data_IF_976868860011
#
_entry.id   IF_976868860011
#
_cell.length_a   1.000
_cell.length_b   1.000
_cell.length_c   1.000
_cell.angle_alpha   90.00
_cell.angle_beta   90.00
_cell.angle_gamma   90.00
#
_symmetry.space_group_name_H-M   'P 1'
#
loop_
_entity.id
_entity.type
_entity.pdbx_description
1 polymer ?
#
# COMPACT_ATOMS: atom_id res chain seq x y z
N UNK A 1 -25.21 -2.28 -5.09
CA UNK A 1 -24.13 -0.81 -4.86
C UNK A 1 -22.93 -1.62 -5.20
N UNK A 2 -22.52 -0.38 -6.42
CA UNK A 2 -21.39 -1.12 -7.06
C UNK A 2 -19.93 -1.00 -5.91
N UNK A 3 -19.20 -2.27 -6.29
CA UNK A 3 -18.03 -2.01 -5.18
C UNK A 3 -16.58 -1.95 -5.91
N UNK A 4 -15.63 -1.86 -5.67
CA UNK A 4 -14.20 -2.69 -5.65
C UNK A 4 -14.05 -3.92 -6.77
N UNK A 5 -14.99 -5.06 -6.28
CA UNK A 5 -14.58 -6.19 -6.56
C UNK A 5 -15.65 -5.59 -8.61
N UNK A 6 -16.57 -5.32 -8.37
CA UNK A 6 -17.51 -5.20 -9.72
C UNK A 6 -16.50 -4.10 -10.40
N UNK A 7 -15.53 -3.08 -9.63
CA UNK A 7 -14.70 -2.52 -10.53
C UNK A 7 -13.50 -4.02 -11.26
N UNK A 8 -12.84 -4.57 -10.29
CA UNK A 8 -12.00 -5.84 -10.54
C UNK A 8 -12.52 -6.45 -11.80
N UNK A 9 -13.79 -7.07 -11.78
CA UNK A 9 -14.78 -7.67 -13.01
C UNK A 9 -14.87 -6.86 -14.36
N UNK A 10 -15.21 -5.45 -14.45
CA UNK A 10 -15.43 -4.77 -14.89
C UNK A 10 -13.73 -4.05 -16.26
N UNK A 11 -13.37 -3.85 -15.27
CA UNK A 11 -11.71 -3.26 -15.56
C UNK A 11 -10.43 -4.15 -15.36
N UNK A 12 -10.54 -5.18 -14.54
CA UNK A 12 -9.82 -6.24 -14.64
C UNK A 12 -8.82 -6.93 -16.29
N UNK A 13 -9.26 -7.03 -17.04
CA UNK A 13 -9.12 -7.00 -18.24
C UNK A 13 -8.24 -6.66 -19.09
N UNK A 14 -8.33 -5.00 -18.74
CA UNK A 14 -7.91 -3.40 -19.42
C UNK A 14 -6.22 -3.61 -18.39
N UNK A 15 -5.35 -3.40 -19.19
CA UNK A 15 -3.61 -3.40 -18.27
C UNK A 15 -3.36 -1.89 -18.44
N UNK A 16 -2.81 -1.59 -17.36
CA UNK A 16 -2.33 -0.12 -17.56
C UNK A 16 -1.89 0.63 -18.49
N UNK A 17 -1.16 -0.43 -19.75
CA UNK A 17 -0.77 0.48 -21.37
C UNK A 17 -1.91 0.73 -21.64
N UNK A 18 -3.34 -0.02 -21.84
CA UNK A 18 -4.70 0.26 -22.31
C UNK A 18 -5.74 1.47 -21.81
N UNK A 19 -5.62 1.61 -20.21
CA UNK A 19 -6.49 2.55 -19.71
C UNK A 19 -5.31 2.75 -18.07
N UNK A 20 -4.56 3.80 -18.30
CA UNK A 20 -3.55 4.65 -17.26
C UNK A 20 -4.87 4.23 -15.90
N UNK A 21 -3.66 4.36 -15.30
CA UNK A 21 -3.97 4.26 -13.54
C UNK A 21 -5.22 5.62 -13.06
N UNK A 22 -5.91 5.54 -12.60
CA UNK A 22 -6.99 5.97 -12.06
C UNK A 22 -7.47 5.93 -9.96
N UNK A 23 -7.84 6.72 -9.76
CA UNK A 23 -8.41 6.88 -8.43
C UNK A 23 -9.27 5.27 -8.06
N UNK A 24 -9.61 4.54 -8.83
CA UNK A 24 -10.34 3.60 -8.50
C UNK A 24 -9.20 2.51 -8.04
N UNK A 25 -8.42 2.30 -8.68
CA UNK A 25 -7.02 1.28 -8.85
C UNK A 25 -6.07 1.99 -7.21
N UNK A 26 -6.47 3.47 -7.22
CA UNK A 26 -5.77 3.68 -5.64
C UNK A 26 -6.32 2.99 -4.08
N UNK A 27 -7.78 3.17 -4.42
CA UNK A 27 -8.94 2.37 -3.61
C UNK A 27 -8.00 0.76 -3.62
N UNK A 28 -8.21 0.68 -4.95
CA UNK A 28 -7.58 -1.07 -4.81
C UNK A 28 -6.51 -1.77 -4.10
N UNK A 29 -5.58 -0.59 -4.77
CA UNK A 29 -4.02 -0.90 -3.94
C UNK A 29 -4.08 -0.29 -2.01
N UNK A 30 -5.01 0.59 -2.06
CA UNK A 30 -5.04 0.99 -0.53
C UNK A 30 -5.90 -0.53 0.40
N UNK A 31 -6.78 -0.73 0.04
CA UNK A 31 -7.31 -1.84 0.32
C UNK A 31 -6.54 -3.30 0.32
N UNK A 32 -5.63 -3.31 -0.76
CA UNK A 32 -4.79 -4.84 -1.13
C UNK A 32 -3.99 -4.54 0.04
N UNK A 33 -2.88 -3.28 0.73
CA UNK A 33 -2.70 -2.81 1.93
C UNK A 33 -2.92 -3.90 2.88
N UNK A 34 -3.70 -3.92 3.19
CA UNK A 34 -4.31 -4.23 4.64
C UNK A 34 -4.04 -6.12 4.85
N UNK A 35 -3.44 -6.80 3.67
CA UNK A 35 -2.92 -8.12 3.89
C UNK A 35 -1.91 -8.22 4.26
N UNK A 36 -1.36 -8.87 5.05
CA UNK A 36 -0.31 -9.35 5.81
C UNK A 36 0.04 -10.35 5.17
N UNK A 37 1.37 -9.93 4.68
CA UNK A 37 2.34 -10.31 3.25
C UNK A 37 3.62 -10.78 3.61
N UNK A 38 3.90 -10.88 5.07
CA UNK A 38 5.00 -11.29 5.72
C UNK A 38 5.60 -12.59 5.00
N UNK A 39 6.78 -12.71 4.81
CA UNK A 39 7.33 -13.86 4.00
C UNK A 39 7.10 -14.08 3.09
N UNK A 40 6.07 -13.38 2.04
CA UNK A 40 5.78 -13.61 1.13
C UNK A 40 6.04 -12.59 -0.27
N UNK A 41 5.60 -11.23 0.19
CA UNK A 41 6.23 -10.07 -0.45
C UNK A 41 7.99 -9.63 -0.09
N UNK A 42 8.92 -9.75 -0.86
CA UNK A 42 10.37 -9.42 -0.16
C UNK A 42 10.10 -8.25 0.85
N UNK A 43 10.65 -7.91 1.38
CA UNK A 43 11.37 -6.47 2.61
C UNK A 43 12.05 -5.80 2.24
N UNK A 44 12.70 -6.36 0.87
CA UNK A 44 13.80 -5.45 0.25
C UNK A 44 13.19 -5.22 -1.11
N UNK A 45 13.87 -4.30 -2.07
CA UNK A 45 13.33 -3.24 -3.35
C UNK A 45 13.77 -4.09 -4.72
N UNK A 46 15.38 -5.13 -4.33
CA UNK A 46 15.97 -5.38 -5.37
C UNK A 46 14.75 -7.09 -5.68
N UNK A 47 14.10 -8.10 -4.95
CA UNK A 47 13.55 -8.91 -5.35
C UNK A 47 12.21 -8.42 -5.15
N UNK A 48 10.87 -8.99 -6.25
CA UNK A 48 9.91 -9.11 -6.67
C UNK A 48 9.30 -10.07 -6.65
N UNK A 49 7.83 -10.32 -6.71
CA UNK A 49 6.69 -11.37 -6.37
C UNK A 49 5.90 -10.61 -7.14
N UNK A 50 4.82 -11.58 -7.88
CA UNK A 50 3.55 -10.82 -9.17
C UNK A 50 2.73 -10.65 -7.98
N UNK A 51 1.46 -9.95 -8.16
CA UNK A 51 0.28 -9.99 -7.53
C UNK A 51 -0.26 -11.40 -7.75
N UNK A 52 -0.27 -11.98 -8.60
CA UNK A 52 -0.36 -13.60 -9.24
C UNK A 52 -0.19 -14.35 -7.60
N UNK A 53 1.73 -14.36 -8.11
CA UNK A 53 1.84 -15.32 -7.15
C UNK A 53 1.81 -14.80 -5.74
N UNK A 54 1.77 -13.94 -5.13
CA UNK A 54 1.67 -13.96 -3.78
C UNK A 54 0.33 -13.89 -3.56
N UNK A 55 -0.96 -13.89 -4.68
CA UNK A 55 -2.56 -14.32 -3.96
C UNK A 55 -2.47 -15.67 -3.69
N UNK A 56 -1.95 -16.62 -4.87
CA UNK A 56 -1.28 -17.91 -4.88
C UNK A 56 -0.98 -18.64 -3.44
N UNK A 57 0.09 -18.03 -2.91
CA UNK A 57 0.75 -18.23 -1.85
C UNK A 57 0.01 -18.06 -0.65
N UNK A 58 0.00 -16.39 -0.47
CA UNK A 58 -1.39 -16.13 0.31
C UNK A 58 -2.66 -17.39 0.53
N UNK A 59 -3.13 -17.63 -0.59
CA UNK A 59 -4.89 -17.66 -0.47
C UNK A 59 -4.81 -19.42 -0.28
N UNK A 60 -3.66 -20.25 -0.73
CA UNK A 60 -3.36 -21.23 -0.15
C UNK A 60 -2.95 -21.88 1.11
N UNK A 61 -2.46 -21.14 1.77
CA UNK A 61 -2.21 -21.31 3.44
C UNK A 61 -3.61 -20.35 4.22
N UNK A 62 -4.20 -21.49 5.28
CA UNK A 62 -5.15 -21.47 5.49
C UNK A 62 -5.05 -20.64 6.83
N UNK A 63 -3.99 -20.68 7.58
CA UNK A 63 -3.80 -20.17 8.93
C UNK A 63 -3.35 -18.66 8.18
N UNK A 64 -2.73 -18.29 7.25
CA UNK A 64 -2.86 -17.02 6.96
C UNK A 64 -3.68 -16.41 6.46
N UNK A 65 -4.86 -17.09 5.95
CA UNK A 65 -6.18 -16.30 5.69
C UNK A 65 -7.16 -15.62 6.98
N UNK A 66 -7.23 -16.55 7.74
CA UNK A 66 -7.27 -15.99 9.04
C UNK A 66 -6.61 -14.81 9.85
N UNK A 67 -5.69 -14.32 9.68
CA UNK A 67 -4.85 -13.20 9.44
C UNK A 67 -5.60 -12.54 9.10
N UNK A 68 -6.35 -12.18 7.72
CA UNK A 68 -7.25 -10.67 7.54
C UNK A 68 -7.50 -10.21 8.05
N UNK A 69 -8.40 -8.89 8.28
CA UNK A 69 -8.81 -7.83 8.95
C UNK A 69 -10.89 -8.50 8.31
N UNK A 70 -10.50 -8.32 7.28
CA UNK A 70 -11.88 -8.48 6.81
C UNK A 70 -12.17 -10.24 5.68
N UNK A 71 -12.80 -10.56 5.58
CA UNK A 71 -12.90 -11.95 4.59
C UNK A 71 -12.94 -11.41 3.12
N UNK A 72 -13.43 -9.90 2.92
CA UNK A 72 -13.76 -9.59 1.21
C UNK A 72 -12.62 -9.56 1.14
N UNK A 73 -11.52 -8.81 2.08
CA UNK A 73 -9.98 -8.88 1.32
C UNK A 73 -9.62 -10.04 0.87
N UNK A 74 -10.06 -11.33 1.21
CA UNK A 74 -9.50 -12.69 0.54
C UNK A 74 -9.84 -13.01 -1.06
N UNK A 75 -11.30 -11.83 -1.23
CA UNK A 75 -12.20 -12.09 -2.71
C UNK A 75 -11.04 -10.78 -3.85
N UNK A 76 -10.64 -10.11 -2.91
CA UNK A 76 -10.23 -8.75 -3.65
C UNK A 76 -8.32 -9.04 -4.02
N UNK A 77 -8.19 -10.66 -3.66
CA UNK A 77 -7.04 -10.93 -3.57
C UNK A 77 -6.91 -12.02 -4.64
N UNK A 78 -7.65 -12.86 -4.71
CA UNK A 78 -8.23 -13.55 -5.23
C UNK A 78 -8.13 -12.85 -6.90
N UNK A 79 -9.37 -11.79 -6.91
CA UNK A 79 -9.98 -11.01 -8.39
C UNK A 79 -8.55 -10.30 -8.60
N UNK A 80 -7.73 -9.64 -7.44
CA UNK A 80 -6.13 -9.11 -8.34
C UNK A 80 -5.38 -9.88 -8.85
N UNK A 81 -5.21 -10.93 -8.37
CA UNK A 81 -4.24 -12.23 -8.80
C UNK A 81 -4.75 -12.65 -10.03
N UNK A 82 -6.08 -13.23 -10.56
CA UNK A 82 -6.34 -13.36 -11.68
C UNK A 82 -6.70 -12.19 -12.84
N UNK A 83 -6.38 -11.52 -12.57
CA UNK A 83 -6.49 -10.00 -13.07
C UNK A 83 -5.52 -10.18 -14.35
N UNK A 84 -5.74 -9.64 -15.36
CA UNK A 84 -5.08 -9.17 -16.35
C UNK A 84 -4.27 -7.72 -16.27
N UNK A 85 -4.89 -6.69 -15.35
CA UNK A 85 -4.67 -5.83 -14.79
C UNK A 85 -3.70 -5.50 -13.47
N UNK A 86 -4.04 -6.47 -12.89
CA UNK A 86 -3.60 -6.19 -11.53
C UNK A 86 -2.12 -7.65 -11.22
N UNK A 87 -2.81 -8.39 -12.04
CA UNK A 87 -2.17 -9.96 -11.97
C UNK A 87 -0.19 -9.95 -12.20
N UNK A 88 0.14 -9.17 -13.25
CA UNK A 88 1.33 -9.05 -13.26
C UNK A 88 2.16 -8.29 -12.48
N UNK A 89 1.52 -7.52 -11.66
CA UNK A 89 1.92 -6.08 -11.30
C UNK A 89 3.64 -6.97 -10.06
N UNK A 90 4.43 -6.29 -10.33
CA UNK A 90 5.49 -6.86 -9.06
C UNK A 90 5.05 -6.29 -7.76
N UNK A 91 5.38 -6.60 -6.87
CA UNK A 91 5.32 -6.22 -5.59
C UNK A 91 6.67 -6.37 -4.83
N UNK A 92 7.47 -5.78 -4.37
CA UNK A 92 8.60 -5.19 -3.59
C UNK A 92 8.80 -4.37 -2.10
N UNK A 93 9.47 -4.56 -1.13
CA UNK A 93 9.55 -3.69 -0.01
C UNK A 93 8.29 -3.59 1.14
N UNK A 94 7.74 -4.96 1.37
CA UNK A 94 7.00 -4.99 2.02
C UNK A 94 7.20 -4.83 3.57
N UNK A 95 6.79 -3.89 4.28
CA UNK A 95 7.02 -3.67 5.74
C UNK A 95 6.18 -3.73 6.55
N UNK A 96 6.22 -4.47 7.71
CA UNK A 96 5.07 -4.21 8.82
C UNK A 96 5.58 -3.95 10.07
N UNK A 97 5.48 -2.79 10.97
CA UNK A 97 5.69 -2.61 12.19
C UNK A 97 4.92 -2.23 12.99
N UNK A 98 4.90 -3.02 14.07
CA UNK A 98 4.59 -2.77 15.21
C UNK A 98 5.02 -2.35 16.70
N UNK A 99 5.12 -1.34 17.03
CA UNK A 99 6.12 -1.14 18.55
C UNK A 99 4.90 -0.19 19.44
N UNK A 100 4.79 -1.39 20.82
CA UNK A 100 4.33 -0.85 21.70
C UNK A 100 4.90 0.42 22.67
N UNK A 101 6.16 0.06 22.30
CA UNK A 101 7.20 1.49 23.46
C UNK A 101 6.79 2.80 22.90
N UNK A 102 7.11 2.87 21.67
CA UNK A 102 7.14 4.42 20.93
C UNK A 102 5.77 4.62 20.27
N UNK A 103 4.61 3.65 20.25
CA UNK A 103 3.40 3.87 20.02
C UNK A 103 3.23 4.24 18.37
N UNK A 104 4.20 2.84 17.80
CA UNK A 104 4.31 2.86 16.36
C UNK A 104 3.09 1.42 15.56
N UNK A 105 2.66 2.00 14.91
CA UNK A 105 1.87 1.40 13.43
C UNK A 105 1.77 1.57 12.68
N UNK A 106 3.00 0.97 11.50
CA UNK A 106 3.44 0.94 10.15
C UNK A 106 3.18 -0.47 9.26
N UNK A 107 2.40 0.13 8.32
CA UNK A 107 3.16 -0.87 7.36
C UNK A 107 3.16 -0.41 5.92
N UNK A 108 3.89 -0.62 5.06
CA UNK A 108 3.68 -0.52 2.84
C UNK A 108 3.97 -1.29 2.34
N UNK A 109 3.62 -1.61 1.09
CA UNK A 109 3.90 -2.10 0.22
C UNK A 109 4.58 -1.07 -0.94
N UNK A 110 5.24 -1.22 -2.11
CA UNK A 110 5.61 -0.93 -3.05
C UNK A 110 4.79 -2.31 -4.83
N UNK A 111 4.72 -1.43 -5.24
CA UNK A 111 3.72 -2.04 -6.35
C UNK A 111 4.07 -1.01 -7.79
N UNK A 112 5.14 -2.37 -8.32
CA UNK A 112 5.55 -1.42 -9.56
C UNK A 112 4.97 -1.62 -10.55
N UNK A 113 4.23 -0.57 -11.98
CA UNK A 113 2.85 -0.78 -12.19
C UNK A 113 3.68 -0.53 -14.01
N UNK A 114 4.49 -0.25 -13.87
CA UNK A 114 5.36 -0.59 -15.30
C UNK A 114 6.71 0.37 -15.16
N UNK A 115 7.59 0.03 -16.49
CA UNK A 115 9.07 0.35 -16.58
C UNK A 115 9.71 1.73 -15.35
N UNK A 116 9.25 2.58 -15.59
CA UNK A 116 9.21 3.51 -14.78
C UNK A 116 8.33 4.54 -13.49
N UNK A 117 7.21 3.89 -13.45
CA UNK A 117 6.46 4.11 -12.57
C UNK A 117 5.62 3.22 -11.19
N UNK A 118 6.21 3.37 -10.00
CA UNK A 118 6.03 2.60 -9.18
C UNK A 118 4.83 3.26 -7.92
N UNK A 119 4.46 3.02 -7.33
CA UNK A 119 2.79 2.98 -6.62
C UNK A 119 3.58 2.34 -4.84
N UNK A 120 3.70 3.55 -4.01
CA UNK A 120 3.87 3.46 -2.90
C UNK A 120 2.70 3.65 -2.12
N UNK A 121 2.11 1.95 -1.46
CA UNK A 121 1.02 2.19 -0.80
C UNK A 121 1.38 2.05 0.68
N UNK A 122 0.55 2.77 1.51
CA UNK A 122 0.77 2.91 3.21
C UNK A 122 -0.27 2.66 3.61
N UNK A 123 -0.43 1.62 4.41
CA UNK A 123 -1.60 1.02 5.45
C UNK A 123 -1.88 2.08 6.23
N UNK A 124 -3.38 1.79 6.11
CA UNK A 124 -4.34 2.75 7.26
C UNK A 124 -3.75 1.91 8.88
N UNK A 125 -5.03 1.91 9.35
CA UNK A 125 -5.09 1.74 11.08
C UNK A 125 -5.48 0.39 10.82
N UNK A 126 -4.81 -0.46 11.85
CA UNK A 126 -5.00 -2.01 11.52
C UNK A 126 -6.35 -2.30 12.96
N UNK A 127 -6.57 -3.16 13.85
CA UNK A 127 -7.40 -3.18 14.45
C UNK A 127 -6.96 -3.28 16.27
N UNK A 128 -4.77 -3.29 16.21
CA UNK A 128 -4.35 -2.96 17.26
C UNK A 128 -4.48 -1.74 18.29
N UNK A 129 -4.08 -2.01 19.23
CA UNK A 129 -4.42 -0.66 20.15
C UNK A 129 -3.48 0.52 20.23
N UNK A 130 -2.76 0.13 19.60
CA UNK A 130 -1.14 0.93 19.40
C UNK A 130 -1.05 1.54 17.95
N UNK A 131 -2.48 0.88 17.16
CA UNK A 131 -2.75 1.55 15.97
C UNK A 131 -3.45 3.02 16.20
N UNK A 132 -4.92 2.51 17.27
CA UNK A 132 -5.52 3.79 17.98
C UNK A 132 -4.84 4.72 18.58
N UNK A 133 -4.07 4.31 19.29
CA UNK A 133 -3.25 5.09 20.08
C UNK A 133 -2.39 5.87 19.07
N UNK A 134 -1.80 5.76 18.29
CA UNK A 134 -1.16 6.53 17.10
C UNK A 134 -1.65 7.40 17.14
N UNK A 135 -2.81 7.39 16.28
CA UNK A 135 -4.02 7.74 15.48
C UNK A 135 -4.36 9.11 16.65
N UNK A 136 -4.99 8.97 17.68
CA UNK A 136 -4.94 10.20 18.59
C UNK A 136 -4.06 10.65 18.87
N UNK A 137 -2.48 10.41 19.03
CA UNK A 137 -1.24 10.65 18.97
C UNK A 137 -1.44 11.81 17.68
N UNK A 138 -1.92 11.95 16.27
CA UNK A 138 -1.72 12.64 15.56
C UNK A 138 -2.32 13.77 15.86
N UNK A 139 -3.37 14.17 16.87
CA UNK A 139 -3.80 15.17 16.87
C UNK A 139 -3.13 16.18 17.75
N UNK A 140 -2.15 15.46 18.48
CA UNK A 140 -1.08 16.49 19.29
C UNK A 140 0.19 16.96 19.08
N UNK A 141 0.54 15.64 18.28
CA UNK A 141 2.19 15.13 17.88
C UNK A 141 2.21 15.15 16.40
N UNK A 142 3.10 15.96 15.74
CA UNK A 142 3.49 16.41 14.35
C UNK A 142 5.42 15.71 14.28
N UNK A 143 5.73 15.31 13.49
CA UNK A 143 5.81 13.65 13.49
C UNK A 143 5.09 13.28 14.56
N UNK A 144 4.59 11.77 14.04
CA UNK A 144 4.25 10.55 14.61
C UNK A 144 5.07 9.74 14.31
N UNK A 145 5.41 8.56 15.06
CA UNK A 145 6.60 7.53 14.47
C UNK A 145 6.14 7.10 13.04
N UNK A 146 5.08 6.93 13.14
CA UNK A 146 4.55 6.01 11.65
C UNK A 146 5.10 7.47 10.32
N UNK A 147 4.65 8.32 10.79
CA UNK A 147 5.13 9.13 9.96
C UNK A 147 6.18 9.33 9.46
N UNK A 148 7.41 9.43 10.47
CA UNK A 148 8.72 9.35 9.82
C UNK A 148 9.07 7.77 9.28
N UNK A 149 9.02 6.80 9.69
CA UNK A 149 8.51 5.83 9.17
C UNK A 149 8.25 6.02 7.15
N UNK A 150 6.88 6.46 6.60
CA UNK A 150 6.69 6.85 5.98
C UNK A 150 7.64 7.37 4.88
N UNK A 151 8.00 8.53 5.16
CA UNK A 151 9.39 9.61 4.60
C UNK A 151 10.58 7.96 4.62
N UNK A 152 11.21 7.95 5.88
CA UNK A 152 12.01 6.89 5.57
C UNK A 152 12.11 6.00 4.39
N UNK A 153 10.51 5.30 4.74
CA UNK A 153 10.28 3.88 3.80
C UNK A 153 10.30 4.77 2.05
N UNK A 154 9.65 5.72 1.66
CA UNK A 154 9.94 6.57 0.46
C UNK A 154 11.17 6.91 -0.10
N UNK A 155 12.23 6.95 0.76
CA UNK A 155 13.49 7.52 0.79
C UNK A 155 14.26 6.21 0.30
N UNK A 156 14.20 5.42 0.47
CA UNK A 156 14.90 3.85 0.77
C UNK A 156 14.47 3.24 -0.92
N UNK A 157 13.14 3.45 -1.15
CA UNK A 157 12.40 2.95 -2.19
C UNK A 157 12.88 4.03 -3.34
N UNK A 158 12.73 4.93 -2.98
CA UNK A 158 13.75 6.09 -3.99
C UNK A 158 14.70 5.46 -4.55
N UNK A 159 15.69 5.15 -3.36
CA UNK A 159 17.01 4.94 -3.54
C UNK A 159 17.58 3.83 -4.49
N UNK A 160 16.63 3.13 -4.47
CA UNK A 160 16.60 1.31 -5.62
C UNK A 160 15.89 1.24 -6.57
N UNK A 161 14.60 2.33 -6.40
CA UNK A 161 13.56 1.78 -7.83
C UNK A 161 14.14 3.07 -8.67
N UNK A 162 14.62 3.34 -9.64
CA UNK A 162 14.31 4.54 -10.47
C UNK A 162 13.08 4.81 -10.91
N UNK A 163 12.87 5.83 -11.81
CA UNK A 163 12.08 6.58 -12.13
C UNK A 163 10.96 7.28 -11.09
N UNK A 164 9.48 7.09 -11.05
CA UNK A 164 8.56 8.12 -10.49
C UNK A 164 7.53 7.62 -9.83
N UNK A 165 6.92 8.22 -9.26
CA UNK A 165 6.12 7.35 -8.05
C UNK A 165 4.58 8.05 -8.04
N UNK A 166 3.80 7.14 -7.81
CA UNK A 166 2.64 7.29 -7.00
C UNK A 166 2.63 7.40 -5.77
N UNK A 167 2.07 8.19 -4.47
CA UNK A 167 1.60 7.61 -3.33
C UNK A 167 -0.10 7.70 -2.65
N UNK A 168 -0.31 6.36 -2.40
CA UNK A 168 -1.51 6.33 -2.04
C UNK A 168 -1.70 5.76 -0.69
N UNK A 169 -3.11 5.82 -0.36
CA UNK A 169 -3.17 5.24 1.54
C UNK A 169 -4.84 5.64 1.67
N UNK A 170 -5.22 4.65 2.40
CA UNK A 170 -6.84 4.79 2.72
C UNK A 170 -6.55 5.42 4.57
N UNK A 171 -7.22 6.13 5.18
CA UNK A 171 -7.35 6.56 6.45
C UNK A 171 -5.88 7.38 6.76
N UNK A 172 -5.48 6.39 8.03
CA UNK A 172 -4.15 6.97 8.63
C UNK A 172 -2.95 7.04 7.56
N UNK A 173 -3.11 6.02 6.31
CA UNK A 173 -2.48 5.22 5.57
C UNK A 173 -2.33 6.80 4.51
N UNK A 174 -3.73 7.24 3.32
CA UNK A 174 -3.46 8.60 3.67
C UNK A 174 -3.24 9.80 3.76
N UNK A 175 -3.18 9.98 5.43
CA UNK A 175 -2.00 10.70 6.16
C UNK A 175 -0.60 10.70 5.47
N UNK A 176 -0.07 9.47 5.81
CA UNK A 176 1.27 9.26 5.34
C UNK A 176 1.62 9.31 4.26
N UNK A 177 0.89 9.06 2.99
CA UNK A 177 1.33 9.36 1.73
C UNK A 177 1.68 11.29 1.96
N UNK A 178 0.39 11.82 2.14
CA UNK A 178 0.51 13.04 2.20
C UNK A 178 1.97 13.91 2.77
N UNK A 179 1.83 12.93 4.08
CA UNK A 179 2.96 13.64 5.02
C UNK A 179 4.59 13.42 4.20
N UNK A 180 4.82 12.21 3.88
CA UNK A 180 5.71 11.66 2.96
C UNK A 180 5.89 12.42 2.04
N UNK A 181 5.12 13.28 1.12
CA UNK A 181 5.51 13.87 -0.21
C UNK A 181 5.36 15.10 0.34
N UNK A 182 4.97 15.50 1.29
CA UNK A 182 5.26 16.81 1.33
C UNK A 182 6.23 17.34 2.36
N UNK A 183 7.41 16.36 3.00
CA UNK A 183 8.52 16.58 3.84
C UNK A 183 9.34 16.21 3.38
N UNK A 184 9.44 15.06 2.67
CA UNK A 184 10.64 14.32 2.17
C UNK A 184 11.43 15.31 1.01
N UNK A 185 12.44 15.44 0.77
CA UNK A 185 13.67 15.73 0.16
C UNK A 185 13.23 16.89 -0.93
N UNK A 186 13.33 17.64 -1.55
CA UNK A 186 12.91 18.42 -2.97
C UNK A 186 12.87 17.55 -4.34
N UNK A 187 14.55 17.13 -4.40
CA UNK A 187 14.61 16.12 -5.53
C UNK A 187 14.13 14.94 -5.47
N UNK A 188 13.26 14.00 -4.50
CA UNK A 188 12.44 12.93 -4.60
C UNK A 188 11.11 13.87 -4.63
N UNK A 189 10.51 14.89 -4.10
CA UNK A 189 9.42 15.31 -4.58
C UNK A 189 9.11 15.64 -5.81
N UNK A 190 9.84 16.10 -6.61
CA UNK A 190 10.34 16.26 -8.16
C UNK A 190 9.89 14.70 -8.93
N UNK A 191 10.14 13.58 -8.22
CA UNK A 191 9.48 12.43 -8.95
C UNK A 191 8.33 12.21 -8.26
N UNK A 192 7.57 12.81 -7.64
CA UNK A 192 5.93 12.02 -7.26
C UNK A 192 5.09 12.50 -8.31
N UNK A 193 4.65 11.66 -8.90
CA UNK A 193 3.42 12.13 -9.95
C UNK A 193 2.02 12.43 -9.27
N UNK A 194 1.95 11.71 -8.30
CA UNK A 194 0.75 11.91 -7.70
C UNK A 194 0.53 11.54 -6.67
N UNK A 195 -0.13 11.94 -5.10
CA UNK A 195 -1.35 11.40 -4.40
C UNK A 195 -2.14 11.27 -4.14
N UNK A 196 -2.37 10.18 -3.76
CA UNK A 196 -3.83 9.28 -3.55
C UNK A 196 -3.91 9.52 -2.25
N UNK A 197 -4.95 10.43 -1.34
CA UNK A 197 -5.18 9.82 -0.28
C UNK A 197 -6.69 9.83 -0.02
N UNK A 198 -7.19 8.62 0.74
CA UNK A 198 -8.10 8.08 0.30
C UNK A 198 -9.13 8.16 1.85
N UNK A 199 -10.16 9.24 1.65
CA UNK A 199 -10.99 9.20 3.77
C UNK A 199 -10.31 9.24 4.49
N UNK A 200 -9.16 10.34 4.36
CA UNK A 200 -8.41 11.02 5.07
C UNK A 200 -8.75 11.05 6.59
N UNK A 201 -8.02 10.60 7.94
CA UNK A 201 -8.24 10.74 9.21
C UNK A 201 -7.72 12.31 9.13
N UNK A 202 -9.07 13.11 9.31
CA UNK A 202 -8.82 14.39 10.31
C UNK A 202 -8.96 14.49 11.86
N UNK A 203 -8.09 14.63 12.23
CA UNK A 203 -7.95 14.58 13.73
C UNK A 203 -7.70 16.07 14.05
#
# INVERSE_FOLDING_TARGET
MANILDYLEWRGDLPFEASAFNEVDAVVFSRFSYIPFEGIVPDDFSHTVTVAEAAERFLGDTERMTQVIYEDDLKLLAAMGASRRFGNLLLCGYENQLDEEIQKQFSAVTVKLFDDVSCVVYRGTDKTVVGWREDCNMAFLSPVPSQRAAVEYLRQAAEQIPGTFLLCGHSKGGNLAIYAAATCERTLQDRILKVCSLSLIHI
#
